data_IF_284699924397
#
_entry.id   IF_284699924397
#
_cell.length_a   1.000
_cell.length_b   1.000
_cell.length_c   1.000
_cell.angle_alpha   90.00
_cell.angle_beta   90.00
_cell.angle_gamma   90.00
#
_symmetry.space_group_name_H-M   'P 1'
#
loop_
_entity.id
_entity.type
_entity.pdbx_description
1 polymer ?
#
# COMPACT_ATOMS: atom_id res chain seq x y z
N UNK A 1 -54.46 -3.53 49.75
CA UNK A 1 -54.29 -3.66 48.69
C UNK A 1 -53.13 -2.93 46.78
N UNK A 2 -52.14 -4.05 46.63
CA UNK A 2 -51.37 -3.64 45.80
C UNK A 2 -51.56 -3.36 44.39
N UNK A 3 -51.16 -1.88 44.17
CA UNK A 3 -51.54 -1.37 43.07
C UNK A 3 -49.96 -2.04 41.94
N UNK A 4 -50.33 -2.97 40.90
CA UNK A 4 -49.24 -3.23 39.88
C UNK A 4 -49.25 -2.25 38.91
N UNK A 5 -48.15 -1.55 38.66
CA UNK A 5 -47.52 -0.74 37.69
C UNK A 5 -46.92 -1.77 36.96
N UNK A 6 -47.75 -2.71 35.62
CA UNK A 6 -47.41 -2.88 34.70
C UNK A 6 -46.27 -2.33 33.67
N UNK A 7 -44.85 -2.18 33.83
CA UNK A 7 -44.07 -1.65 32.99
C UNK A 7 -44.29 -2.21 31.66
N UNK A 8 -44.43 -1.70 30.51
CA UNK A 8 -44.78 -1.92 29.15
C UNK A 8 -43.10 -2.24 28.41
N UNK A 9 -43.21 -3.72 28.64
CA UNK A 9 -41.79 -4.46 27.50
C UNK A 9 -42.28 -4.70 26.39
N UNK A 10 -42.38 -3.05 25.83
CA UNK A 10 -42.16 -3.15 24.41
C UNK A 10 -41.55 -1.77 23.69
N UNK A 11 -40.58 -1.35 24.62
CA UNK A 11 -39.39 -0.99 24.05
C UNK A 11 -38.02 -1.78 23.04
N UNK A 12 -39.14 -3.01 22.15
CA UNK A 12 -38.07 -3.71 21.52
C UNK A 12 -37.13 -3.05 20.40
N UNK A 13 -35.94 -2.13 21.34
CA UNK A 13 -35.05 -1.55 20.22
C UNK A 13 -34.55 -2.51 19.20
N UNK A 14 -34.89 -2.31 17.87
CA UNK A 14 -34.44 -2.72 16.38
C UNK A 14 -33.13 -2.62 16.95
N UNK A 15 -32.39 -2.98 17.51
CA UNK A 15 -30.91 -3.64 17.09
C UNK A 15 -30.58 -3.97 15.78
N UNK A 16 -30.65 -3.33 14.66
CA UNK A 16 -30.50 -3.12 12.91
C UNK A 16 -28.94 -3.75 13.81
N UNK A 17 -28.96 -4.87 13.44
CA UNK A 17 -27.09 -5.52 13.51
C UNK A 17 -26.75 -5.40 11.94
N UNK A 18 -25.77 -3.98 11.76
CA UNK A 18 -25.32 -3.59 10.43
C UNK A 18 -24.37 -4.36 10.29
N UNK A 19 -24.58 -5.63 9.09
CA UNK A 19 -23.85 -6.68 8.82
C UNK A 19 -23.12 -6.06 8.02
N UNK A 20 -22.03 -6.88 7.95
CA UNK A 20 -21.02 -6.72 6.83
C UNK A 20 -21.27 -7.82 5.80
N UNK A 21 -21.26 -7.44 4.87
CA UNK A 21 -21.98 -8.90 3.54
C UNK A 21 -20.57 -8.94 2.71
N UNK A 22 -19.99 -9.42 2.61
CA UNK A 22 -18.83 -9.49 1.20
C UNK A 22 -19.61 -10.24 0.54
N UNK A 23 -19.71 -10.01 -0.71
CA UNK A 23 -20.42 -10.21 -1.92
C UNK A 23 -19.72 -10.07 -2.89
N UNK A 24 -19.61 -11.98 -3.54
CA UNK A 24 -18.81 -12.02 -4.62
C UNK A 24 -19.12 -12.10 -5.53
N UNK A 25 -18.71 -10.83 -6.51
CA UNK A 25 -18.48 -11.10 -7.76
C UNK A 25 -18.87 -11.62 -8.92
N UNK A 26 -19.60 -11.80 -10.15
CA UNK A 26 -19.01 -12.63 -11.26
C UNK A 26 -18.17 -11.81 -12.58
N UNK A 27 -18.19 -10.31 -12.20
CA UNK A 27 -17.34 -9.23 -13.40
C UNK A 27 -16.73 -8.58 -12.30
N UNK A 28 -15.67 -7.51 -12.83
CA UNK A 28 -14.99 -6.50 -12.31
C UNK A 28 -15.62 -5.31 -12.20
N UNK A 29 -16.70 -5.28 -13.27
CA UNK A 29 -17.39 -4.00 -13.60
C UNK A 29 -18.39 -3.58 -12.43
N UNK A 30 -18.89 -5.03 -11.79
CA UNK A 30 -19.70 -4.76 -10.67
C UNK A 30 -18.95 -4.12 -9.70
N UNK A 31 -17.76 -3.68 -9.42
CA UNK A 31 -17.19 -2.84 -8.77
C UNK A 31 -16.41 -2.21 -8.99
N UNK A 32 -16.03 -1.36 -10.25
CA UNK A 32 -15.02 -1.34 -10.88
C UNK A 32 -14.62 -0.04 -10.30
N UNK A 33 -15.81 1.10 -9.66
CA UNK A 33 -15.39 2.40 -8.85
C UNK A 33 -14.70 3.10 -8.36
N UNK A 34 -13.89 1.99 -7.41
CA UNK A 34 -12.69 2.10 -6.79
C UNK A 34 -11.36 2.15 -7.41
N UNK A 35 -11.34 1.66 -8.54
CA UNK A 35 -10.29 1.32 -9.47
C UNK A 35 -10.03 2.89 -10.25
N UNK A 36 -8.74 3.26 -10.59
CA UNK A 36 -8.56 4.43 -11.67
C UNK A 36 -9.15 4.15 -13.11
N UNK A 37 -10.07 5.26 -13.40
CA UNK A 37 -10.68 5.02 -14.78
C UNK A 37 -11.49 3.61 -14.56
N UNK A 38 -11.93 2.96 -13.92
CA UNK A 38 -12.55 2.05 -13.80
C UNK A 38 -11.92 0.55 -14.44
N UNK A 39 -10.62 0.91 -14.21
CA UNK A 39 -10.06 -0.09 -14.64
C UNK A 39 -8.83 -0.77 -13.40
N UNK A 40 -9.07 -2.28 -13.94
CA UNK A 40 -8.21 -3.24 -12.75
C UNK A 40 -7.07 -2.73 -13.14
N UNK A 41 -5.95 -3.27 -12.09
CA UNK A 41 -4.20 -4.07 -12.28
C UNK A 41 -4.77 -5.16 -13.42
N UNK A 42 -3.12 -5.26 -14.62
CA UNK A 42 -2.95 -6.35 -15.03
C UNK A 42 -2.26 -7.32 -14.07
N UNK A 43 -2.49 -8.31 -13.82
CA UNK A 43 -1.87 -8.83 -12.75
C UNK A 43 -1.68 -10.33 -13.98
N UNK A 44 -0.92 -11.13 -14.71
CA UNK A 44 -0.21 -12.23 -15.47
C UNK A 44 -1.05 -13.78 -14.37
N UNK A 45 -1.41 -14.20 -15.41
CA UNK A 45 -1.97 -15.65 -14.56
C UNK A 45 -3.39 -15.86 -13.88
N UNK A 46 -3.86 -13.84 -13.30
CA UNK A 46 -4.81 -14.18 -12.33
C UNK A 46 -5.84 -12.65 -13.16
N UNK A 47 -5.89 -12.16 -13.59
CA UNK A 47 -6.55 -10.65 -13.94
C UNK A 47 -5.69 -10.39 -15.36
N UNK A 48 -6.50 -10.15 -15.98
CA UNK A 48 -5.83 -9.87 -17.83
C UNK A 48 -6.90 -9.37 -18.12
N UNK A 49 -6.89 -8.28 -18.90
CA UNK A 49 -7.63 -7.18 -19.40
C UNK A 49 -9.12 -7.64 -19.09
N UNK A 50 -8.85 -6.97 -17.28
CA UNK A 50 -10.72 -7.19 -16.65
C UNK A 50 -11.11 -8.95 -16.49
N UNK A 51 -10.53 -9.31 -17.20
CA UNK A 51 -11.02 -10.96 -16.90
C UNK A 51 -10.08 -11.66 -16.06
N UNK A 52 -10.94 -12.06 -14.93
CA UNK A 52 -10.54 -13.33 -13.80
C UNK A 52 -10.07 -14.35 -14.51
N UNK A 53 -9.44 -15.22 -14.63
CA UNK A 53 -8.50 -16.29 -15.35
C UNK A 53 -9.35 -17.65 -14.88
N UNK A 54 -9.17 -17.75 -13.43
CA UNK A 54 -9.43 -18.72 -12.84
C UNK A 54 -10.66 -18.38 -11.60
N UNK A 55 -11.81 -17.91 -12.50
CA UNK A 55 -12.90 -17.77 -11.34
C UNK A 55 -13.33 -18.72 -10.00
N UNK A 56 -12.55 -20.14 -10.32
CA UNK A 56 -12.86 -20.68 -9.19
C UNK A 56 -12.02 -20.84 -7.80
N UNK A 57 -10.60 -20.16 -8.09
CA UNK A 57 -9.83 -19.49 -7.33
C UNK A 57 -9.73 -18.32 -6.43
N UNK A 58 -9.63 -17.22 -7.70
CA UNK A 58 -9.90 -16.09 -8.01
C UNK A 58 -11.28 -15.71 -7.72
N UNK A 59 -11.47 -14.69 -6.43
CA UNK A 59 -12.77 -13.94 -6.28
C UNK A 59 -12.83 -12.27 -6.02
N UNK A 60 -13.32 -11.55 -7.21
CA UNK A 60 -13.41 -10.09 -6.59
C UNK A 60 -14.91 -9.81 -5.77
N UNK A 61 -14.39 -9.00 -4.34
CA UNK A 61 -15.34 -9.25 -3.26
C UNK A 61 -15.38 -7.55 -3.31
N UNK A 62 -16.76 -7.33 -3.10
CA UNK A 62 -17.58 -6.08 -3.42
C UNK A 62 -17.65 -5.69 -1.20
N UNK A 63 -16.52 -5.15 -0.56
CA UNK A 63 -16.73 -5.04 0.75
C UNK A 63 -17.59 -3.98 1.31
N UNK A 64 -18.46 -4.73 1.56
CA UNK A 64 -20.12 -3.63 1.85
C UNK A 64 -20.12 -3.50 3.16
N UNK A 65 -20.71 -2.46 3.87
CA UNK A 65 -20.90 -1.73 5.20
C UNK A 65 -22.76 -1.25 5.39
N UNK A 66 -22.84 -1.42 5.83
CA UNK A 66 -24.55 -0.77 5.71
C UNK A 66 -25.10 -0.74 4.44
N UNK A 67 -25.13 -1.38 3.80
CA UNK A 67 -25.60 -1.53 2.13
C UNK A 67 -24.90 -0.72 1.25
N UNK A 68 -23.81 0.13 1.53
CA UNK A 68 -22.87 0.71 0.58
C UNK A 68 -21.53 0.04 0.82
N UNK A 69 -21.05 -0.36 -0.87
CA UNK A 69 -20.17 -0.69 -1.18
C UNK A 69 -19.10 0.38 -0.87
N UNK A 70 -17.56 -0.35 -0.23
CA UNK A 70 -16.85 0.97 0.35
C UNK A 70 -15.73 1.03 -0.13
N UNK A 71 -14.81 -0.41 -0.75
CA UNK A 71 -13.79 -0.87 -1.55
C UNK A 71 -13.91 -2.06 -2.05
N UNK A 72 -12.97 -2.63 -2.98
CA UNK A 72 -12.77 -3.92 -3.87
C UNK A 72 -11.48 -4.51 -3.34
N UNK A 73 -11.89 -5.84 -3.26
CA UNK A 73 -10.69 -6.49 -2.73
C UNK A 73 -10.82 -7.81 -4.06
N UNK A 74 -9.48 -8.39 -4.43
CA UNK A 74 -9.24 -9.58 -5.15
C UNK A 74 -8.52 -10.16 -4.18
N UNK A 75 -9.53 -11.56 -4.11
CA UNK A 75 -9.13 -12.66 -2.98
C UNK A 75 -8.74 -14.02 -3.63
N UNK A 76 -7.65 -14.51 -2.93
CA UNK A 76 -7.51 -15.85 -3.38
C UNK A 76 -8.01 -17.19 -2.20
N UNK A 77 -8.52 -17.64 -3.08
CA UNK A 77 -9.47 -18.63 -2.25
C UNK A 77 -8.80 -19.89 -1.69
N UNK A 78 -7.60 -20.08 -2.28
CA UNK A 78 -6.34 -21.33 -2.18
C UNK A 78 -5.60 -20.81 -0.93
N UNK A 79 -5.15 -19.49 -1.66
CA UNK A 79 -4.32 -19.24 -0.16
C UNK A 79 -4.69 -18.49 0.80
N UNK A 80 -6.00 -18.21 0.68
CA UNK A 80 -6.56 -16.93 2.00
C UNK A 80 -6.22 -15.95 2.30
N UNK A 81 -5.57 -15.42 1.10
CA UNK A 81 -5.23 -13.86 1.79
C UNK A 81 -6.09 -13.23 0.26
N UNK A 82 -6.09 -11.86 0.62
CA UNK A 82 -6.04 -10.93 -0.19
C UNK A 82 -4.92 -10.87 -1.80
N UNK A 83 -5.13 -11.19 -2.93
CA UNK A 83 -4.45 -10.64 -3.65
C UNK A 83 -3.85 -8.90 -3.99
N UNK A 84 -5.23 -8.57 -3.93
CA UNK A 84 -5.05 -6.72 -3.75
C UNK A 84 -6.20 -6.25 -3.14
N UNK A 85 -6.45 -4.92 -3.21
CA UNK A 85 -7.58 -4.85 -2.40
C UNK A 85 -6.95 -2.79 -3.13
N UNK A 86 -8.15 -2.26 -3.70
CA UNK A 86 -8.57 -0.55 -3.50
C UNK A 86 -9.43 0.12 -3.51
N UNK A 87 -8.95 1.10 -3.24
CA UNK A 87 -10.11 2.43 -3.09
C UNK A 87 -9.41 3.39 -2.90
N UNK A 88 -10.73 4.62 -3.23
CA UNK A 88 -10.37 6.04 -3.11
C UNK A 88 -10.19 7.08 -2.03
N UNK A 89 -10.26 6.53 -1.09
CA UNK A 89 -10.52 7.72 0.26
C UNK A 89 -10.68 7.28 1.94
N UNK A 90 -9.86 7.67 2.78
CA UNK A 90 -10.27 7.51 3.95
C UNK A 90 -9.08 7.87 5.55
N UNK A 91 -9.70 7.56 6.55
CA UNK A 91 -9.35 7.36 8.07
C UNK A 91 -9.82 7.12 9.38
N UNK A 92 -9.63 5.69 9.73
CA UNK A 92 -9.62 4.63 10.90
C UNK A 92 -11.14 4.07 11.88
N UNK A 93 -10.78 2.93 12.63
CA UNK A 93 -11.72 2.21 13.52
C UNK A 93 -12.86 0.90 13.66
N UNK A 94 -13.09 0.19 14.24
CA UNK A 94 -13.69 -1.56 14.16
C UNK A 94 -15.12 -1.42 15.12
N UNK A 95 -15.40 -2.60 14.45
CA UNK A 95 -16.59 -3.54 15.13
C UNK A 95 -15.76 -4.95 15.33
N UNK A 96 -15.63 -5.74 16.41
CA UNK A 96 -15.07 -7.36 16.26
C UNK A 96 -16.39 -8.26 15.87
N UNK A 97 -15.53 -8.97 15.05
CA UNK A 97 -16.14 -10.03 14.66
C UNK A 97 -16.33 -11.21 15.53
N UNK A 98 -17.26 -11.93 15.61
CA UNK A 98 -17.35 -13.65 15.95
C UNK A 98 -16.61 -14.22 16.21
N UNK A 99 -15.65 -14.50 17.45
CA UNK A 99 -14.35 -15.21 17.29
C UNK A 99 -14.18 -16.64 17.18
N UNK A 100 -15.40 -17.10 17.03
CA UNK A 100 -15.64 -18.88 16.94
C UNK A 100 -15.80 -19.33 15.51
N UNK A 101 -16.02 -18.61 14.61
CA UNK A 101 -16.78 -19.17 12.72
C UNK A 101 -15.39 -19.35 12.23
N UNK A 102 -15.60 -20.86 11.93
CA UNK A 102 -14.57 -21.22 11.09
C UNK A 102 -14.75 -20.98 9.36
N UNK A 103 -14.22 -20.74 7.98
CA UNK A 103 -14.66 -20.70 6.65
C UNK A 103 -14.09 -21.34 5.79
N UNK A 104 -15.08 -22.20 5.33
CA UNK A 104 -14.31 -22.96 4.10
C UNK A 104 -13.28 -22.00 3.20
N UNK A 105 -13.62 -21.23 2.75
CA UNK A 105 -12.99 -20.15 1.72
C UNK A 105 -12.41 -19.06 1.82
N UNK A 106 -11.99 -18.82 3.23
CA UNK A 106 -11.35 -17.40 3.42
C UNK A 106 -10.86 -18.00 5.11
N UNK A 107 -9.90 -16.89 5.07
CA UNK A 107 -9.38 -17.00 6.40
C UNK A 107 -10.38 -16.66 7.54
N UNK A 108 -10.86 -17.28 9.01
CA UNK A 108 -11.30 -16.97 10.40
C UNK A 108 -10.85 -16.86 11.09
N UNK A 109 -11.12 -16.37 12.12
CA UNK A 109 -10.36 -15.37 13.59
C UNK A 109 -9.64 -16.36 14.36
N UNK A 110 -10.14 -17.61 13.98
CA UNK A 110 -9.12 -18.49 14.49
C UNK A 110 -8.28 -19.13 13.55
N UNK A 111 -7.51 -18.60 12.54
CA UNK A 111 -6.93 -19.01 12.07
C UNK A 111 -5.77 -18.22 12.47
N UNK A 112 -5.61 -17.54 12.79
CA UNK A 112 -4.93 -16.22 13.87
C UNK A 112 -4.49 -16.47 14.96
N UNK A 113 -5.45 -17.33 16.06
CA UNK A 113 -5.36 -17.57 17.32
C UNK A 113 -4.23 -18.09 17.54
N UNK A 114 -3.64 -18.40 18.59
CA UNK A 114 -2.36 -18.69 19.67
C UNK A 114 -0.73 -18.26 18.98
N UNK A 115 -0.91 -17.44 17.50
CA UNK A 115 0.11 -16.87 16.66
C UNK A 115 0.75 -15.81 17.45
N UNK A 116 2.61 -16.10 17.60
CA UNK A 116 2.97 -15.18 18.44
C UNK A 116 4.17 -14.04 17.46
N UNK A 117 3.86 -14.88 16.24
CA UNK A 117 4.65 -13.82 15.11
C UNK A 117 4.44 -13.25 13.89
N UNK A 118 3.31 -13.10 14.03
CA UNK A 118 2.52 -12.34 12.62
C UNK A 118 0.81 -11.82 13.09
N UNK A 119 1.37 -10.58 12.98
CA UNK A 119 0.08 -9.55 13.82
C UNK A 119 -1.29 -9.55 12.15
N UNK A 120 -2.32 -9.48 11.98
CA UNK A 120 -3.04 -8.79 11.38
C UNK A 120 -3.01 -8.14 10.38
N UNK A 121 -2.45 -8.07 9.39
CA UNK A 121 -1.74 -7.17 8.47
C UNK A 121 -2.70 -6.82 7.82
N UNK A 122 -3.23 -5.38 7.21
CA UNK A 122 -4.49 -5.05 6.95
C UNK A 122 -3.25 -4.60 5.44
N UNK A 123 -4.60 -4.73 3.82
CA UNK A 123 -3.69 -4.24 2.87
C UNK A 123 -4.40 -3.16 2.38
N UNK A 124 -5.76 -3.03 2.48
CA UNK A 124 -6.52 -1.73 2.67
C UNK A 124 -6.55 -0.91 3.97
N UNK A 125 -5.32 -0.94 4.74
CA UNK A 125 -5.63 -0.40 5.72
C UNK A 125 -6.66 0.68 6.45
N UNK A 126 -6.84 0.79 7.30
CA UNK A 126 -8.26 1.28 8.17
C UNK A 126 -7.89 2.73 8.15
N UNK A 127 -6.63 3.36 8.01
CA UNK A 127 -6.08 4.82 8.21
C UNK A 127 -6.88 5.08 7.20
N UNK A 128 -6.83 4.36 5.73
CA UNK A 128 -7.46 4.92 4.51
C UNK A 128 -9.07 4.83 4.44
N UNK A 129 -9.89 4.14 5.43
CA UNK A 129 -11.47 4.30 4.92
C UNK A 129 -12.02 5.71 5.99
N UNK A 130 -12.80 5.99 4.75
CA UNK A 130 -13.35 7.35 5.32
C UNK A 130 -14.42 7.76 6.38
N UNK A 131 -15.75 7.38 6.26
CA UNK A 131 -16.66 7.43 7.03
C UNK A 131 -16.54 5.85 8.52
N UNK A 132 -17.13 6.16 9.60
CA UNK A 132 -16.96 5.56 11.14
C UNK A 132 -17.43 4.15 10.01
N UNK A 133 -18.45 4.20 9.02
CA UNK A 133 -18.75 2.67 8.29
C UNK A 133 -17.67 2.16 7.15
N UNK A 134 -17.11 3.17 6.58
CA UNK A 134 -16.35 2.02 5.72
C UNK A 134 -15.08 1.92 5.90
N UNK A 135 -14.70 2.36 7.33
CA UNK A 135 -13.69 2.02 8.16
C UNK A 135 -13.73 0.59 8.81
N UNK A 136 -14.87 0.43 9.44
CA UNK A 136 -15.23 -0.80 9.68
C UNK A 136 -15.37 -2.20 8.85
N UNK A 137 -15.41 -1.83 7.33
CA UNK A 137 -15.71 -2.90 6.15
C UNK A 137 -14.28 -3.33 6.00
N UNK A 138 -12.92 -2.30 6.61
CA UNK A 138 -11.78 -2.72 6.43
C UNK A 138 -11.44 -3.80 7.08
N UNK A 139 -12.26 -3.82 8.26
CA UNK A 139 -11.69 -5.18 9.38
C UNK A 139 -11.86 -6.61 8.47
N UNK A 140 -12.85 -6.84 7.59
CA UNK A 140 -12.61 -8.47 7.40
C UNK A 140 -11.70 -8.98 6.96
N UNK A 141 -11.49 -10.16 7.39
CA UNK A 141 -10.50 -11.15 7.08
C UNK A 141 -9.69 -11.31 5.74
N UNK A 142 -10.82 -10.97 4.36
CA UNK A 142 -10.78 -11.12 3.06
C UNK A 142 -9.95 -10.15 2.85
N UNK A 143 -9.67 -8.81 3.76
CA UNK A 143 -8.84 -7.85 3.87
C UNK A 143 -7.73 -8.00 4.39
N UNK A 144 -7.04 -9.13 4.98
CA UNK A 144 -5.86 -9.32 6.26
C UNK A 144 -5.36 -10.32 5.60
N UNK A 145 -3.60 -10.18 5.34
CA UNK A 145 -2.53 -11.18 5.90
C UNK A 145 -1.73 -11.55 6.90
N UNK A 146 -1.49 -12.70 7.53
CA UNK A 146 -0.04 -12.80 8.25
C UNK A 146 1.09 -11.66 8.03
N UNK A 147 1.08 -10.68 8.64
CA UNK A 147 2.00 -9.53 8.45
C UNK A 147 3.49 -10.02 9.65
N UNK A 148 4.71 -9.47 9.46
CA UNK A 148 5.80 -9.45 10.44
C UNK A 148 4.89 -8.38 11.29
N UNK A 149 5.14 -9.15 12.50
CA UNK A 149 5.06 -7.76 13.74
C UNK A 149 5.89 -5.90 13.54
N UNK A 150 7.36 -6.80 13.63
CA UNK A 150 7.59 -5.13 13.37
C UNK A 150 7.57 -4.64 12.37
N UNK A 151 7.34 -5.12 10.96
CA UNK A 151 6.98 -5.04 9.43
C UNK A 151 6.04 -3.42 9.03
N UNK A 152 4.79 -4.56 9.99
CA UNK A 152 3.57 -4.23 10.27
C UNK A 152 3.61 -2.95 10.98
N UNK A 153 3.95 -2.93 12.42
CA UNK A 153 3.92 -1.54 13.58
C UNK A 153 4.99 -0.65 13.14
N UNK A 154 6.35 -0.81 12.27
CA UNK A 154 7.12 0.05 12.00
C UNK A 154 7.21 0.37 10.71
N UNK A 155 8.46 0.06 9.53
CA UNK A 155 8.16 0.61 8.54
C UNK A 155 7.38 0.99 7.47
N UNK A 156 5.90 -0.08 7.28
CA UNK A 156 4.89 -0.28 6.72
C UNK A 156 3.96 1.07 7.41
N UNK A 157 3.40 0.75 8.40
CA UNK A 157 2.87 1.75 9.08
C UNK A 157 3.30 3.35 9.21
N UNK A 158 4.49 3.76 8.97
CA UNK A 158 5.38 4.50 8.28
C UNK A 158 4.99 5.00 7.21
N UNK A 159 5.26 4.11 6.31
CA UNK A 159 4.70 4.63 4.63
C UNK A 159 3.62 4.56 4.89
N UNK A 160 2.25 4.13 5.07
CA UNK A 160 0.94 4.31 5.57
C UNK A 160 0.51 5.97 5.93
N UNK A 161 1.40 6.14 6.88
CA UNK A 161 1.09 7.46 7.86
C UNK A 161 1.29 8.49 6.42
N UNK A 162 3.17 8.50 5.94
CA UNK A 162 3.37 9.16 5.58
C UNK A 162 2.41 9.70 4.48
N UNK A 163 2.24 8.82 3.50
CA UNK A 163 1.21 8.80 2.38
C UNK A 163 0.37 9.25 2.60
N UNK A 164 -0.63 8.93 3.68
CA UNK A 164 -1.97 9.62 4.29
C UNK A 164 -2.01 10.80 4.73
N UNK A 165 -0.50 11.66 4.98
CA UNK A 165 -0.51 12.97 5.45
C UNK A 165 -0.25 13.54 4.02
N UNK A 166 0.75 13.32 3.13
CA UNK A 166 0.80 14.13 1.97
C UNK A 166 -0.42 14.13 1.26
N UNK A 167 -1.42 12.90 1.03
CA UNK A 167 -2.40 13.06 0.18
C UNK A 167 -3.35 14.06 0.61
N UNK A 168 -3.13 14.49 2.32
CA UNK A 168 -4.22 15.57 2.82
C UNK A 168 -3.36 16.78 2.48
N UNK A 169 -2.19 17.20 2.68
CA UNK A 169 -1.80 18.51 3.01
C UNK A 169 -0.66 19.04 1.77
N UNK A 170 -0.65 18.02 1.07
CA UNK A 170 0.58 18.47 -0.38
C UNK A 170 -0.10 18.22 -1.53
N UNK A 171 -0.33 17.07 -1.76
CA UNK A 171 -0.21 16.46 -3.46
C UNK A 171 -1.33 16.07 -3.57
N UNK A 172 -2.19 15.32 -3.38
CA UNK A 172 -3.39 14.56 -3.59
C UNK A 172 -4.66 15.80 -3.73
N UNK A 173 -4.60 16.93 -3.77
CA UNK A 173 -5.77 18.08 -3.30
C UNK A 173 -6.01 18.62 -4.54
N UNK A 174 -7.38 18.60 -4.90
CA UNK A 174 -7.93 19.33 -6.11
C UNK A 174 -8.48 20.59 -5.70
N UNK A 175 -8.49 21.27 -6.80
CA UNK A 175 -8.83 23.00 -6.65
C UNK A 175 -10.30 23.27 -5.98
N UNK A 176 -11.01 22.14 -5.49
CA UNK A 176 -11.84 22.30 -4.33
C UNK A 176 -11.68 22.01 -2.65
N UNK A 177 -10.20 22.29 -2.55
CA UNK A 177 -10.20 21.24 -1.55
C UNK A 177 -10.53 20.23 -0.98
N UNK A 178 -10.58 19.32 -1.72
CA UNK A 178 -11.05 18.06 -2.09
C UNK A 178 -9.91 17.08 -1.87
N UNK A 179 -9.70 16.33 -0.93
CA UNK A 179 -8.82 14.92 -1.23
C UNK A 179 -8.97 13.85 -2.23
N UNK A 180 -8.19 13.51 -3.33
CA UNK A 180 -8.41 12.48 -3.94
C UNK A 180 -7.52 11.73 -4.95
N UNK A 181 -7.54 10.56 -5.40
CA UNK A 181 -6.57 9.39 -5.39
C UNK A 181 -6.69 8.31 -5.11
N UNK A 182 -5.86 7.49 -6.30
CA UNK A 182 -6.43 5.89 -5.91
C UNK A 182 -5.21 4.97 -5.30
N UNK A 183 -5.52 4.13 -4.62
CA UNK A 183 -4.60 3.39 -4.00
C UNK A 183 -4.68 2.25 -4.31
N UNK A 184 -3.88 1.13 -5.22
CA UNK A 184 -3.86 -0.25 -4.72
C UNK A 184 -2.72 -0.61 -3.91
N UNK A 185 -3.29 -1.34 -3.32
CA UNK A 185 -2.29 -2.29 -2.14
C UNK A 185 -2.37 -3.87 -2.11
N UNK A 186 -0.91 -4.94 -2.59
CA UNK A 186 -1.14 -5.78 -2.72
C UNK A 186 0.02 -6.28 -2.13
N UNK A 187 -0.03 -8.55 -2.36
CA UNK A 187 0.65 -9.42 -1.35
C UNK A 187 1.13 -10.66 -2.21
N UNK A 188 2.34 -11.09 -2.27
CA UNK A 188 2.57 -11.78 -2.99
C UNK A 188 2.79 -13.05 -2.25
N UNK A 189 2.42 -13.56 -2.78
CA UNK A 189 1.93 -15.50 -1.92
C UNK A 189 3.25 -15.84 -1.56
N UNK A 190 3.52 -16.85 -0.60
CA UNK A 190 4.91 -17.24 -0.79
C UNK A 190 4.39 -18.76 -0.96
N UNK A 191 5.10 -19.73 -1.77
CA UNK A 191 4.89 -20.86 -2.40
C UNK A 191 5.25 -21.99 -1.13
N UNK A 192 5.52 -21.76 0.12
CA UNK A 192 5.86 -23.03 1.51
C UNK A 192 5.17 -22.45 2.85
N UNK A 193 5.07 -21.00 3.16
CA UNK A 193 5.36 -20.69 4.03
C UNK A 193 3.34 -20.49 4.63
N UNK A 194 2.75 -20.99 5.46
CA UNK A 194 1.00 -20.65 6.27
C UNK A 194 1.43 -20.53 7.45
N UNK A 195 0.39 -19.98 7.33
CA UNK A 195 0.11 -19.61 9.64
C UNK A 195 -1.35 -20.85 9.36
N UNK A 196 -0.94 -21.50 11.04
CA UNK A 196 -1.57 -22.48 11.10
C UNK A 196 -2.31 -23.56 10.20
N UNK A 197 -1.19 -24.15 9.28
CA UNK A 197 -1.18 -24.97 7.51
C UNK A 197 -2.56 -24.48 7.12
N UNK A 198 -2.91 -23.31 7.18
CA UNK A 198 -4.39 -22.90 6.12
C UNK A 198 -4.79 -21.87 5.74
N UNK A 199 -3.67 -20.50 6.34
CA UNK A 199 -3.76 -19.15 5.65
C UNK A 199 -2.29 -18.97 4.91
N UNK A 200 -1.74 -18.45 3.77
CA UNK A 200 -0.58 -18.45 3.11
C UNK A 200 0.13 -16.60 4.00
N UNK A 201 1.26 -16.90 4.19
CA UNK A 201 2.02 -16.30 4.52
C UNK A 201 2.75 -15.72 3.80
N UNK A 202 2.86 -14.43 2.78
CA UNK A 202 3.28 -13.72 1.98
C UNK A 202 4.49 -13.08 2.29
N UNK A 203 5.27 -13.23 1.10
CA UNK A 203 6.65 -12.90 0.77
C UNK A 203 7.03 -11.42 0.93
N UNK A 204 6.11 -10.47 0.36
CA UNK A 204 6.33 -9.36 0.43
C UNK A 204 5.17 -8.94 0.38
N UNK A 205 4.98 -7.31 0.48
CA UNK A 205 3.68 -6.46 0.26
C UNK A 205 4.14 -5.41 -0.39
N UNK A 206 3.30 -4.94 -1.37
CA UNK A 206 3.38 -3.60 -2.44
C UNK A 206 2.36 -2.84 -2.31
N UNK A 207 2.56 -1.46 -2.01
CA UNK A 207 2.00 -0.38 -2.05
C UNK A 207 1.77 0.92 -3.08
N UNK A 208 0.68 1.17 -4.60
CA UNK A 208 0.99 2.38 -5.07
C UNK A 208 0.23 2.91 -4.86
N UNK A 209 0.26 4.41 -5.42
CA UNK A 209 -0.87 5.22 -5.21
C UNK A 209 -0.86 6.50 -6.80
N UNK A 210 -1.87 6.83 -7.43
CA UNK A 210 -2.05 7.80 -8.17
C UNK A 210 -2.70 8.51 -7.97
N UNK A 211 -2.49 9.99 -8.17
CA UNK A 211 -3.71 10.98 -8.07
C UNK A 211 -3.27 12.21 -8.92
N UNK A 212 -4.31 13.04 -9.47
CA UNK A 212 -3.56 14.57 -10.04
C UNK A 212 -3.40 15.84 -8.99
N UNK A 213 -2.68 16.02 -8.62
CA UNK A 213 -2.18 17.37 -7.60
C UNK A 213 -2.65 18.57 -8.54
N UNK A 214 -3.14 19.64 -8.01
CA UNK A 214 -3.56 20.70 -8.28
C UNK A 214 -2.11 21.64 -8.02
N UNK A 215 -1.60 20.87 -7.12
CA UNK A 215 -0.16 22.19 -6.84
C UNK A 215 1.58 21.72 -8.12
N UNK A 216 1.24 20.40 -8.04
CA UNK A 216 2.09 20.25 -9.23
C UNK A 216 1.83 20.48 -10.70
N UNK A 217 0.57 20.58 -10.81
CA UNK A 217 -0.43 20.93 -12.19
C UNK A 217 -0.54 19.82 -12.91
N UNK A 218 -0.12 18.32 -12.21
CA UNK A 218 0.39 17.39 -13.18
C UNK A 218 -0.39 15.66 -12.48
N UNK A 219 -0.60 14.48 -13.12
CA UNK A 219 -0.57 13.53 -12.88
C UNK A 219 0.87 12.94 -11.67
N UNK A 220 0.51 12.41 -10.66
CA UNK A 220 1.65 12.15 -9.52
C UNK A 220 1.72 10.67 -9.25
N UNK A 221 2.46 9.90 -9.85
CA UNK A 221 2.47 8.17 -8.55
C UNK A 221 3.56 8.04 -7.93
N UNK A 222 3.31 6.49 -7.16
CA UNK A 222 4.81 6.38 -6.79
C UNK A 222 4.43 4.91 -5.67
N UNK A 223 5.50 3.73 -6.41
CA UNK A 223 5.25 2.87 -5.38
C UNK A 223 5.83 2.33 -4.25
N UNK A 224 5.89 1.84 -2.86
CA UNK A 224 7.17 0.92 -2.17
C UNK A 224 6.20 -0.74 -2.22
N UNK A 225 7.47 -0.89 -1.84
CA UNK A 225 7.60 -2.81 -1.50
C UNK A 225 8.52 -3.12 -0.49
N UNK A 226 7.92 -4.38 0.16
CA UNK A 226 8.47 -4.84 1.05
C UNK A 226 8.39 -6.20 1.88
N UNK A 227 9.65 -6.61 1.65
CA UNK A 227 9.61 -8.07 2.31
C UNK A 227 9.04 -8.49 3.56
N UNK A 228 7.81 -9.57 3.38
CA UNK A 228 7.46 -10.04 4.79
C UNK A 228 8.39 -10.16 5.79
N UNK A 229 9.05 -9.59 6.52
CA UNK A 229 10.32 -10.23 7.65
C UNK A 229 10.13 -8.95 8.84
N UNK A 230 11.17 -9.42 9.72
CA UNK A 230 10.85 -8.18 10.65
C UNK A 230 11.72 -7.37 10.50
N UNK A 231 11.01 -6.00 10.53
CA UNK A 231 12.24 -4.96 10.55
C UNK A 231 13.54 -4.94 11.22
N UNK A 232 14.80 -4.79 10.47
CA UNK A 232 16.14 -4.42 11.40
C UNK A 232 16.52 -3.25 12.15
N UNK A 233 15.62 -2.53 11.81
CA UNK A 233 14.95 -1.48 13.20
C UNK A 233 14.17 -0.26 13.48
N UNK A 234 14.03 0.26 14.58
CA UNK A 234 13.10 1.19 14.45
C UNK A 234 13.39 2.29 13.39
N UNK A 235 14.10 2.55 12.86
CA UNK A 235 14.61 3.79 12.44
C UNK A 235 13.68 3.30 10.45
N UNK A 236 13.96 2.16 10.43
CA UNK A 236 14.11 1.63 9.32
C UNK A 236 12.83 2.46 8.17
N UNK A 237 12.54 2.64 7.31
CA UNK A 237 11.68 3.19 6.10
C UNK A 237 11.71 2.58 4.87
N UNK A 238 10.21 2.20 4.29
CA UNK A 238 10.57 1.63 2.84
C UNK A 238 11.02 2.71 2.36
N UNK A 239 11.53 2.11 1.19
CA UNK A 239 12.17 3.05 -0.25
C UNK A 239 10.85 3.50 -0.78
N UNK A 240 10.82 4.56 -1.16
CA UNK A 240 9.79 5.28 -2.47
C UNK A 240 10.24 4.54 -3.56
N UNK A 241 9.34 4.29 -4.41
CA UNK A 241 10.00 3.56 -5.98
C UNK A 241 8.85 4.21 -7.16
N UNK A 242 9.73 4.28 -8.15
CA UNK A 242 8.63 4.40 -9.47
C UNK A 242 7.68 3.53 -9.46
N UNK A 243 6.59 3.93 -10.07
CA UNK A 243 5.46 2.54 -10.64
C UNK A 243 6.26 1.81 -11.87
N UNK A 244 7.15 2.50 -12.49
CA UNK A 244 8.15 0.84 -13.30
C UNK A 244 8.91 0.22 -12.88
N UNK A 245 9.47 0.85 -11.65
CA UNK A 245 10.59 -0.49 -10.67
C UNK A 245 9.81 -1.31 -10.15
N UNK A 246 8.17 -0.41 -9.45
CA UNK A 246 7.57 -1.50 -8.60
C UNK A 246 7.03 -2.85 -9.31
N UNK A 247 6.27 -2.42 -10.81
CA UNK A 247 5.90 -2.87 -12.01
C UNK A 247 6.90 -4.30 -12.09
N UNK A 248 8.47 -3.60 -12.83
CA UNK A 248 9.38 -4.74 -12.83
C UNK A 248 9.13 -5.65 -11.64
N UNK A 249 9.34 -5.38 -10.33
CA UNK A 249 9.19 -5.97 -9.04
C UNK A 249 8.63 -7.48 -9.47
N UNK A 250 7.38 -6.93 -9.32
CA UNK A 250 5.85 -8.04 -9.69
C UNK A 250 5.35 -8.36 -10.74
N UNK A 251 6.81 -8.60 -11.76
CA UNK A 251 6.12 -9.39 -13.55
C UNK A 251 6.96 -10.81 -12.53
N UNK A 252 5.69 -11.55 -13.28
CA UNK A 252 5.43 -12.81 -13.23
C UNK A 252 6.25 -13.91 -14.44
N UNK A 253 7.63 -13.99 -14.26
CA UNK A 253 7.86 -14.45 -15.33
C UNK A 253 8.47 -13.82 -16.46
N UNK A 254 7.96 -13.76 -17.92
CA UNK A 254 8.19 -12.66 -19.10
C UNK A 254 7.38 -11.66 -19.09
N UNK A 255 5.37 -11.70 -18.13
CA UNK A 255 4.76 -10.94 -18.39
C UNK A 255 4.74 -10.10 -17.50
N UNK A 256 4.02 -8.76 -17.89
CA UNK A 256 4.15 -7.49 -17.28
C UNK A 256 2.96 -7.15 -16.56
N UNK A 257 3.30 -6.62 -15.30
CA UNK A 257 2.47 -6.29 -14.24
C UNK A 257 2.40 -4.78 -14.72
N UNK A 258 0.55 -4.46 -14.64
CA UNK A 258 0.48 -3.34 -14.36
C UNK A 258 -0.45 -2.72 -13.74
N UNK A 259 -0.17 -1.78 -12.78
CA UNK A 259 -1.05 -1.24 -12.00
C UNK A 259 -2.25 -0.39 -11.86
N UNK A 260 -2.07 0.62 -12.65
CA UNK A 260 -2.99 1.75 -13.26
C UNK A 260 -2.87 1.30 -14.70
N UNK A 261 -3.92 0.47 -15.62
CA UNK A 261 -3.54 0.01 -17.01
C UNK A 261 -4.28 1.31 -17.80
N UNK A 262 -3.81 1.39 -19.13
CA UNK A 262 -4.36 3.10 -20.04
C UNK A 262 -4.26 4.23 -18.85
N UNK A 263 -4.15 4.79 -17.99
CA UNK A 263 -3.95 6.00 -17.18
C UNK A 263 -3.19 6.86 -17.08
N UNK A 264 -3.02 8.40 -16.80
CA UNK A 264 -2.08 9.23 -17.06
C UNK A 264 -1.47 8.96 -15.66
N UNK A 265 -1.07 8.07 -14.92
CA UNK A 265 -0.01 7.94 -13.94
C UNK A 265 1.60 7.77 -14.56
N UNK A 266 2.12 8.99 -14.30
CA UNK A 266 3.51 8.82 -14.40
C UNK A 266 4.53 7.49 -14.03
N UNK A 267 4.94 6.63 -14.58
CA UNK A 267 5.70 5.69 -14.71
C UNK A 267 7.24 5.95 -13.96
N UNK A 268 7.59 6.93 -14.40
CA UNK A 268 9.24 6.59 -13.68
C UNK A 268 10.02 8.11 -12.73
N UNK A 269 8.49 8.89 -12.44
CA UNK A 269 8.82 9.88 -11.61
C UNK A 269 8.57 9.61 -9.56
N UNK A 270 8.37 10.20 -9.02
CA UNK A 270 8.47 9.47 -7.68
C UNK A 270 8.14 10.77 -7.01
N UNK A 271 7.27 10.84 -5.73
CA UNK A 271 6.90 11.97 -4.95
C UNK A 271 8.12 12.25 -3.72
N UNK A 272 9.10 11.93 -3.73
CA UNK A 272 10.29 11.87 -3.08
C UNK A 272 10.85 13.59 -3.17
N UNK A 273 10.72 14.19 -3.70
CA UNK A 273 10.99 15.92 -4.15
C UNK A 273 9.71 16.81 -3.05
N UNK A 274 8.88 15.88 -3.19
CA UNK A 274 7.81 16.67 -1.85
C UNK A 274 8.23 16.24 -0.63
N UNK A 275 9.24 15.46 -0.33
CA UNK A 275 9.42 15.13 1.48
C UNK A 275 10.39 15.77 2.42
N UNK A 276 11.04 17.21 1.77
CA UNK A 276 11.42 18.04 2.23
C UNK A 276 10.54 18.88 3.19
N UNK A 277 9.03 19.24 2.32
CA UNK A 277 7.93 20.13 2.99
C UNK A 277 7.60 19.15 3.65
N UNK A 278 7.52 18.05 3.99
CA UNK A 278 6.74 17.16 4.46
C UNK A 278 7.28 16.91 5.87
N UNK A 279 7.60 17.81 6.95
CA UNK A 279 8.23 17.77 8.17
C UNK A 279 7.36 17.14 9.36
N UNK A 280 5.86 17.62 8.89
CA UNK A 280 5.22 16.53 10.25
C UNK A 280 4.57 15.79 9.87
N UNK A 281 4.88 14.64 8.11
CA UNK A 281 4.57 13.52 7.74
C UNK A 281 5.60 12.51 8.34
N UNK A 282 5.64 11.35 8.65
CA UNK A 282 6.59 10.20 9.10
C UNK A 282 6.78 9.71 7.67
N UNK A 283 7.36 10.25 6.95
CA UNK A 283 7.92 9.97 5.88
C UNK A 283 9.51 9.65 5.50
N UNK A 284 10.50 9.18 4.86
CA UNK A 284 11.25 8.89 4.81
C UNK A 284 12.29 10.18 4.95
N UNK A 285 13.22 10.18 5.85
CA UNK A 285 14.16 11.88 5.33
C UNK A 285 15.14 11.96 4.19
N UNK A 286 14.68 12.90 3.69
CA UNK A 286 15.54 13.30 2.19
C UNK A 286 16.90 12.81 2.43
N UNK A 287 17.37 11.67 2.04
CA UNK A 287 18.99 11.86 1.97
C UNK A 287 19.52 12.67 1.09
N UNK A 288 20.35 12.95 1.50
CA UNK A 288 21.69 14.59 0.99
C UNK A 288 22.01 13.71 -0.40
N UNK A 289 21.27 14.34 -1.62
CA UNK A 289 22.08 13.99 -2.66
C UNK A 289 23.71 14.05 -2.25
N UNK A 290 24.35 12.99 -2.98
CA UNK A 290 25.94 13.04 -2.47
C UNK A 290 26.62 13.82 -3.06
N UNK A 291 26.72 15.19 -2.61
CA UNK A 291 27.19 16.75 -3.55
C UNK A 291 28.66 15.87 -4.51
N UNK A 292 28.23 16.61 -5.98
CA UNK A 292 29.34 15.98 -7.01
C UNK A 292 30.39 16.36 -6.17
N UNK A 293 31.56 15.75 -5.28
CA UNK A 293 32.74 16.15 -4.93
C UNK A 293 33.58 16.89 -6.03
N UNK A 294 33.43 18.19 -6.07
CA UNK A 294 34.26 19.55 -6.41
C UNK A 294 35.54 18.92 -6.00
N UNK A 295 36.71 18.37 -6.97
CA UNK A 295 37.62 18.08 -6.34
C UNK A 295 38.50 18.82 -7.04
N UNK A 296 38.57 20.28 -6.12
CA UNK A 296 39.55 21.73 -6.03
C UNK A 296 40.80 20.98 -6.10
N UNK A 297 42.30 21.65 -7.14
CA UNK A 297 43.29 20.98 -6.86
C UNK A 297 44.08 20.68 -5.52
N UNK A 298 44.73 19.84 -5.36
CA UNK A 298 45.56 19.96 -3.87
C UNK A 298 46.72 20.54 -4.41
N UNK A 299 46.97 21.63 -3.73
CA UNK A 299 48.41 22.29 -3.72
C UNK A 299 49.18 21.30 -2.41
N UNK A 300 49.96 20.79 -3.21
CA UNK A 300 50.73 20.13 -2.57
C UNK A 300 52.37 20.93 -2.65
N UNK A 301 52.60 21.68 -1.67
CA UNK A 301 54.08 22.32 -1.66
C UNK A 301 55.01 20.83 -2.06
N UNK A 302 55.27 21.32 -3.18
CA UNK A 302 56.91 20.94 -2.96
C UNK A 302 58.36 21.73 -3.66
N UNK A 303 59.04 21.76 -2.94
CA UNK A 303 60.06 22.85 -3.37
C UNK A 303 60.90 22.00 -4.79
N UNK A 304 61.08 23.01 -5.11
CA UNK A 304 62.12 22.87 -6.21
C UNK A 304 62.60 24.08 -6.13
N UNK A 305 63.89 23.17 -6.27
CA UNK A 305 65.63 23.89 -6.46
C UNK A 305 65.73 24.46 -7.47
N UNK A 306 66.03 26.12 -7.54
CA UNK A 306 66.46 26.83 -8.68
C UNK A 306 68.01 26.49 -8.81
N UNK A 307 67.85 26.17 -10.00
CA UNK A 307 69.43 26.45 -10.91
C UNK A 307 69.19 27.12 -12.31
N UNK A 308 70.17 27.68 -12.33
CA UNK A 308 69.74 28.55 -14.27
C UNK A 308 70.77 28.15 -15.05
N UNK A 309 68.85 28.29 -16.49
CA UNK A 309 69.90 28.37 -17.40
C UNK A 309 71.10 29.41 -17.74
N UNK A 310 72.36 28.78 -18.12
CA UNK A 310 72.85 29.48 -19.44
C UNK A 310 73.08 29.55 -20.94
N UNK A 311 72.72 30.32 -20.88
CA UNK A 311 73.00 30.18 -23.37
C UNK A 311 74.39 29.67 -23.30
N UNK A 312 74.78 28.85 -24.62
CA UNK A 312 75.28 29.36 -25.80
C UNK A 312 74.94 28.49 -26.98
N UNK A 313 74.35 29.50 -28.17
CA UNK A 313 74.26 28.65 -29.43
C UNK A 313 75.84 28.25 -30.25
N UNK A 314 76.08 27.40 -31.05
CA UNK A 314 76.79 27.33 -31.62
C UNK A 314 76.52 26.80 -33.22
N UNK A 315 76.81 27.76 -34.56
CA UNK A 315 76.49 26.76 -35.93
C UNK A 315 78.37 26.72 -36.45
N UNK A 316 77.92 26.16 -37.34
CA UNK A 316 79.06 25.36 -38.42
C UNK A 316 80.33 26.67 -37.69
N UNK A 317 81.68 26.64 -38.09
CA UNK A 317 82.23 25.36 -38.42
C UNK A 317 83.67 24.30 -37.64
#
# INVERSE_FOLDING_TARGET
MWVKFNISIQALLFLLSVQTIAEVMKSVSDCDRFLLDQTPPHIPGILEAGRILDQNRYKLICQTYGNQRRFVTLYDVRNRIPVFSADPNGDKKMIPEDKNRTYNHQAGAVDYRSNRTFDRGHIFPSSYASTKADKLSTFTLTNVVPQAESFNKGSWNKMERCRKSSKKTHYCVNSSGGTGGFVVTGALPSSSSTLNNRVNVPTALWSAFCCYSAVAQAWIASGHWGRNVQDESKRQYLKTETLEDLQHRLRRSNSEFVIFPGSKCPLTTTVTEFYPEMKNCLCPPTIPDPSPSVSGPSHSHLLMLFFPFFLFSYHQF
#
